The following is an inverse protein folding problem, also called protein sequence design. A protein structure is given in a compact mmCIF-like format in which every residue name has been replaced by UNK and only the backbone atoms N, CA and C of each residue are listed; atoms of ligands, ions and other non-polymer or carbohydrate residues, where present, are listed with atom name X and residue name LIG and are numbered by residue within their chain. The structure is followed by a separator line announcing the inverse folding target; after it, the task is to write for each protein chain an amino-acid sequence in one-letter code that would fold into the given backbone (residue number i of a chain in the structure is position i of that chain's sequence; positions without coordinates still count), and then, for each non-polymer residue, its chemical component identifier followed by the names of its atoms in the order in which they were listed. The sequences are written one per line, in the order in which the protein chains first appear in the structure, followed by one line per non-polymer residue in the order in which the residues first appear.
data_IF_298587836020
#
_entry.id   IF_298587836020
#
_cell.length_a   1.000
_cell.length_b   1.000
_cell.length_c   1.000
_cell.angle_alpha   90.00
_cell.angle_beta   90.00
_cell.angle_gamma   90.00
#
_symmetry.space_group_name_H-M   'P 1'
#
loop_
_entity.id
_entity.type
_entity.pdbx_description
1 polymer ?
#
# COMPACT_ATOMS: atom_id res chain seq x y z
N UNK A 1 0.26 18.08 9.15
CA UNK A 1 -0.65 18.60 11.02
C UNK A 1 -1.14 16.92 11.25
N UNK A 2 -0.07 16.83 11.86
CA UNK A 2 -0.42 15.10 12.35
C UNK A 2 -1.75 14.80 13.42
N UNK A 3 -2.41 13.88 12.65
CA UNK A 3 -3.98 13.60 12.79
C UNK A 3 -4.49 12.78 14.16
N UNK A 4 -3.11 12.76 14.79
CA UNK A 4 -3.27 11.55 16.14
C UNK A 4 -4.79 12.17 16.83
N UNK A 5 -5.38 13.59 17.49
CA UNK A 5 -6.44 13.42 18.03
C UNK A 5 -7.74 13.18 17.41
N UNK A 6 -7.44 13.40 16.08
CA UNK A 6 -8.58 12.41 15.29
C UNK A 6 -8.76 11.08 15.20
N UNK A 7 -7.46 10.55 15.45
CA UNK A 7 -7.84 9.16 15.67
C UNK A 7 -7.90 8.18 16.88
N UNK A 8 -7.50 8.91 18.01
CA UNK A 8 -7.87 8.75 19.58
C UNK A 8 -9.20 8.11 19.24
N UNK A 9 -10.28 8.63 19.26
CA UNK A 9 -11.67 8.02 19.52
C UNK A 9 -11.79 6.85 18.15
N UNK A 10 -11.10 6.26 17.59
CA UNK A 10 -11.34 5.55 16.75
C UNK A 10 -10.42 4.02 16.69
N UNK A 11 -9.77 4.24 17.28
CA UNK A 11 -8.66 2.77 17.79
C UNK A 11 -8.06 3.20 19.05
N UNK A 12 -8.26 1.58 19.27
CA UNK A 12 -7.60 1.39 20.96
C UNK A 12 -6.24 2.12 21.20
N UNK A 13 -5.48 2.61 20.25
CA UNK A 13 -4.22 3.01 20.48
C UNK A 13 -3.74 3.52 18.72
N UNK A 14 -2.94 5.03 19.16
CA UNK A 14 -2.52 5.69 18.29
C UNK A 14 -1.09 5.57 18.24
N UNK A 15 -0.42 5.63 16.86
CA UNK A 15 0.92 5.97 17.09
C UNK A 15 1.40 6.40 16.13
N UNK A 16 2.56 7.65 16.18
CA UNK A 16 3.05 8.21 15.22
C UNK A 16 4.39 7.34 14.56
N UNK A 17 4.77 6.57 14.17
CA UNK A 17 5.70 5.77 13.25
C UNK A 17 6.08 6.37 12.33
N UNK A 18 7.38 6.18 11.82
CA UNK A 18 7.88 6.46 10.66
C UNK A 18 8.32 4.84 10.25
N UNK A 19 7.60 4.93 8.84
CA UNK A 19 7.75 3.27 8.28
C UNK A 19 9.46 2.85 7.89
N UNK A 20 10.26 3.82 8.14
CA UNK A 20 11.42 3.32 8.18
C UNK A 20 12.41 3.06 9.08
N UNK A 21 11.80 3.24 10.62
CA UNK A 21 12.21 2.92 11.69
C UNK A 21 12.06 1.71 12.06
N UNK A 22 13.20 0.55 11.95
CA UNK A 22 12.55 -0.88 12.33
C UNK A 22 12.04 -1.02 13.73
N UNK A 23 12.96 -0.22 15.00
CA UNK A 23 12.83 -0.81 16.32
C UNK A 23 10.74 0.04 17.11
N UNK A 24 10.62 1.11 16.15
CA UNK A 24 9.40 1.38 16.23
C UNK A 24 8.44 0.57 15.71
N UNK A 25 8.11 0.39 14.59
CA UNK A 25 7.48 -0.54 13.58
C UNK A 25 7.62 -1.66 14.63
N UNK A 26 9.04 -2.90 15.15
CA UNK A 26 8.75 -4.21 16.08
C UNK A 26 7.73 -3.89 16.97
N UNK A 27 8.26 -2.69 17.92
CA UNK A 27 6.89 -2.20 19.28
C UNK A 27 5.64 -2.31 18.48
N UNK A 28 5.19 -1.27 17.51
CA UNK A 28 3.72 -1.27 17.04
C UNK A 28 2.65 -3.21 16.43
N UNK A 29 3.72 -3.68 16.11
CA UNK A 29 3.79 -4.96 15.76
C UNK A 29 3.57 -6.02 16.74
N UNK A 30 4.29 -5.52 18.28
CA UNK A 30 3.93 -6.66 19.20
C UNK A 30 2.40 -6.41 19.69
N UNK A 31 2.02 -7.46 20.08
CA UNK A 31 0.63 -8.08 20.32
C UNK A 31 -0.60 -7.83 19.54
N UNK A 32 0.22 -7.89 17.84
CA UNK A 32 -0.93 -8.00 16.56
C UNK A 32 -0.73 -8.77 15.84
N UNK A 33 -1.83 -9.71 15.46
CA UNK A 33 -2.08 -11.09 14.72
C UNK A 33 -2.07 -10.36 13.17
N UNK A 34 -2.46 -9.37 12.69
CA UNK A 34 -2.89 -9.06 11.68
C UNK A 34 -2.20 -7.58 11.16
N UNK A 35 -1.64 -7.32 10.07
CA UNK A 35 -0.88 -5.96 9.83
C UNK A 35 -1.79 -5.72 8.11
N UNK A 36 -2.50 -4.94 8.31
CA UNK A 36 -3.28 -3.96 7.08
C UNK A 36 -2.35 -3.20 6.74
N UNK A 37 -1.70 -2.84 5.32
CA UNK A 37 -0.60 -1.66 5.17
C UNK A 37 -1.33 -0.90 4.62
N UNK A 38 -1.73 0.17 4.67
CA UNK A 38 -2.40 1.24 3.99
C UNK A 38 -1.43 2.56 3.84
N UNK A 39 -0.25 2.55 3.09
CA UNK A 39 0.81 3.63 2.86
C UNK A 39 0.53 4.50 2.13
N UNK A 40 0.63 5.72 2.09
CA UNK A 40 0.42 6.46 0.67
C UNK A 40 1.07 7.79 0.69
N UNK A 41 2.29 7.86 -0.36
CA UNK A 41 2.82 9.01 -0.69
C UNK A 41 2.14 10.41 -0.65
N UNK A 42 2.23 11.00 0.18
CA UNK A 42 1.73 12.54 0.58
C UNK A 42 2.52 13.28 -0.71
N UNK A 43 1.66 14.39 -0.94
CA UNK A 43 2.25 15.64 -1.72
C UNK A 43 3.70 16.16 -1.31
N UNK A 44 4.77 15.83 -2.51
CA UNK A 44 6.06 16.34 -2.34
C UNK A 44 6.55 15.21 -1.36
N UNK A 45 6.15 14.26 -1.00
CA UNK A 45 6.88 13.10 -0.23
C UNK A 45 7.96 11.98 -1.10
N UNK A 46 8.52 11.19 -0.64
CA UNK A 46 9.22 10.45 -1.77
C UNK A 46 8.86 9.06 -1.64
N UNK A 47 7.73 8.46 -2.95
CA UNK A 47 7.33 7.26 -3.02
C UNK A 47 8.30 6.27 -3.22
N UNK A 48 9.35 6.28 -3.21
CA UNK A 48 9.83 4.93 -2.66
C UNK A 48 10.23 4.58 -1.27
N UNK A 49 10.25 5.97 -0.73
CA UNK A 49 10.72 6.26 0.81
C UNK A 49 9.21 5.70 1.76
N UNK A 50 8.25 6.00 0.96
CA UNK A 50 7.32 5.76 1.99
C UNK A 50 6.23 4.00 1.47
N UNK A 51 7.14 3.81 0.35
CA UNK A 51 6.58 2.36 -0.24
C UNK A 51 7.32 1.55 -0.16
N UNK A 52 8.79 1.32 -1.02
CA UNK A 52 9.52 0.10 -0.49
C UNK A 52 10.47 0.80 0.49
N UNK A 53 11.24 1.14 1.08
CA UNK A 53 11.71 1.28 2.26
C UNK A 53 10.90 0.91 3.31
N UNK A 54 9.82 1.36 3.38
CA UNK A 54 8.62 0.69 4.72
C UNK A 54 8.45 -0.89 4.46
N UNK A 55 8.31 -1.23 3.25
CA UNK A 55 8.20 -2.68 3.05
C UNK A 55 9.48 -3.43 3.29
N UNK A 56 11.10 -3.07 3.49
CA UNK A 56 12.13 -3.11 3.58
C UNK A 56 11.89 -3.61 4.80
N UNK A 57 11.27 -2.39 5.54
CA UNK A 57 11.64 -2.24 7.04
C UNK A 57 10.38 -2.76 7.60
N UNK A 58 9.28 -3.68 7.16
CA UNK A 58 8.35 -4.66 7.78
C UNK A 58 9.09 -6.21 7.46
N UNK A 59 9.56 -6.22 6.41
CA UNK A 59 10.25 -7.59 6.10
C UNK A 59 11.30 -7.68 6.89
N UNK A 60 11.90 -6.64 7.16
CA UNK A 60 12.96 -7.21 8.67
C UNK A 60 12.39 -7.19 9.75
N UNK A 61 11.35 -7.06 10.01
CA UNK A 61 10.94 -6.97 11.73
C UNK A 61 9.63 -8.20 11.84
N UNK A 62 8.91 -8.53 10.74
CA UNK A 62 7.63 -9.56 10.48
C UNK A 62 8.25 -10.71 11.46
N UNK A 63 9.48 -11.39 11.28
CA UNK A 63 9.35 -12.66 11.44
C UNK A 63 9.94 -12.54 13.46
N UNK A 64 9.64 -11.30 13.89
CA UNK A 64 9.82 -11.54 15.22
C UNK A 64 8.81 -10.86 16.15
N UNK A 65 8.13 -10.70 15.24
CA UNK A 65 6.27 -10.42 15.79
C UNK A 65 5.38 -11.49 15.77
N UNK A 66 4.71 -11.54 16.88
CA UNK A 66 3.48 -12.55 16.34
C UNK A 66 2.41 -12.39 14.95
N UNK A 67 2.68 -11.40 14.20
CA UNK A 67 1.74 -11.25 13.36
C UNK A 67 1.47 -12.31 12.16
N UNK A 68 0.39 -12.91 11.93
CA UNK A 68 0.13 -14.10 11.05
C UNK A 68 0.01 -13.71 9.40
N UNK A 69 -0.91 -12.19 9.44
CA UNK A 69 -1.20 -12.03 8.49
C UNK A 69 -0.48 -10.40 8.17
N UNK A 70 -0.38 -10.24 6.91
CA UNK A 70 0.04 -8.66 5.99
C UNK A 70 -1.28 -8.79 5.01
N UNK A 71 -1.40 -7.73 4.75
CA UNK A 71 -2.25 -7.47 3.55
C UNK A 71 -2.27 -6.18 3.02
N UNK A 72 -1.15 -5.93 2.18
CA UNK A 72 -1.21 -4.88 1.40
C UNK A 72 -2.02 -4.21 0.20
N UNK A 73 -2.05 -2.57 0.42
CA UNK A 73 -3.22 -1.92 -0.76
C UNK A 73 -2.20 -1.58 -1.80
N UNK A 74 -1.96 -2.84 -2.91
CA UNK A 74 -1.14 -2.16 -3.63
C UNK A 74 -2.29 -1.52 -4.87
N UNK A 75 -1.73 -1.63 -6.30
CA UNK A 75 -2.59 -0.53 -7.50
C UNK A 75 -2.72 -1.83 -8.50
N UNK A 76 -4.01 -0.97 -8.83
CA UNK A 76 -3.98 -2.07 -10.40
C UNK A 76 -3.49 -1.36 -11.30
N UNK A 77 -2.64 -0.47 -11.35
CA UNK A 77 -1.41 0.02 -12.28
C UNK A 77 -0.44 -0.65 -12.66
N UNK A 78 -0.01 -1.77 -11.85
CA UNK A 78 0.89 -2.63 -12.44
C UNK A 78 0.26 -3.91 -13.55
N UNK A 79 -1.14 -3.43 -13.93
CA UNK A 79 -1.29 -4.33 -15.12
C UNK A 79 -0.76 -3.35 -16.60
N UNK A 80 -0.76 -2.34 -16.31
CA UNK A 80 -0.84 -1.79 -17.19
C UNK A 80 -2.11 -1.15 -18.17
N UNK A 81 -1.72 -0.53 -19.42
CA UNK A 81 -2.84 -0.53 -20.38
C UNK A 81 -3.45 -1.71 -20.90
N UNK A 82 -4.62 -2.17 -21.15
CA UNK A 82 -5.11 -3.45 -21.59
C UNK A 82 -6.25 -3.13 -22.71
N UNK A 83 -6.27 -1.93 -22.96
CA UNK A 83 -7.47 -1.42 -24.26
C UNK A 83 -9.04 -1.92 -23.59
N UNK A 84 -9.15 -1.63 -22.93
CA UNK A 84 -10.73 -2.14 -22.21
C UNK A 84 -10.77 -3.79 -22.14
N UNK A 85 -9.63 -4.26 -22.12
CA UNK A 85 -9.55 -6.16 -21.97
C UNK A 85 -10.01 -6.69 -20.59
N UNK A 86 -10.45 -7.60 -20.18
CA UNK A 86 -10.27 -8.00 -18.71
C UNK A 86 -9.17 -8.17 -18.26
N UNK A 87 -8.89 -7.66 -17.31
CA UNK A 87 -7.50 -7.93 -16.45
C UNK A 87 -7.84 -9.24 -14.73
N UNK A 88 -6.79 -9.74 -15.40
CA UNK A 88 -7.04 -10.79 -13.83
C UNK A 88 -5.79 -11.02 -13.05
N UNK A 89 -5.67 -11.22 -11.92
CA UNK A 89 -4.73 -11.22 -11.09
C UNK A 89 -3.77 -12.48 -11.22
N UNK A 90 -3.90 -13.46 -12.22
CA UNK A 90 -3.13 -14.35 -12.70
C UNK A 90 -2.35 -13.40 -13.89
N UNK A 91 -2.33 -12.11 -14.39
CA UNK A 91 -1.81 -11.75 -15.08
C UNK A 91 -0.56 -11.37 -14.83
N UNK A 92 0.48 -11.19 -15.66
CA UNK A 92 1.99 -10.77 -15.05
C UNK A 92 1.96 -9.20 -14.82
N UNK A 93 2.57 -8.39 -14.03
CA UNK A 93 2.82 -7.41 -13.72
C UNK A 93 3.33 -6.69 -14.82
N UNK A 94 2.91 -5.70 -15.60
CA UNK A 94 3.50 -4.57 -16.74
C UNK A 94 3.89 -3.15 -16.37
N UNK A 95 4.95 -2.84 -15.30
CA UNK A 95 4.37 -1.61 -14.41
C UNK A 95 5.34 -0.43 -15.54
N UNK A 96 4.59 0.51 -15.46
CA UNK A 96 5.04 1.97 -16.82
C UNK A 96 5.47 3.03 -15.69
N UNK A 97 6.98 3.18 -15.59
CA UNK A 97 7.72 4.19 -15.25
C UNK A 97 7.61 3.79 -13.67
N UNK A 98 8.80 5.03 -12.90
CA UNK A 98 9.31 5.00 -12.15
C UNK A 98 8.62 4.02 -10.75
N UNK A 99 7.58 4.75 -10.24
CA UNK A 99 6.20 4.76 -9.51
C UNK A 99 5.93 3.57 -9.48
N UNK A 100 5.47 2.45 -10.94
CA UNK A 100 4.56 1.05 -11.04
C UNK A 100 6.17 0.44 -10.73
N UNK A 101 7.46 0.69 -11.30
CA UNK A 101 8.36 -0.28 -10.55
C UNK A 101 9.07 -0.38 -8.94
N UNK A 102 9.13 0.80 -8.47
CA UNK A 102 8.56 0.96 -6.92
C UNK A 102 7.07 0.05 -6.30
N UNK A 103 6.40 -0.14 -6.85
CA UNK A 103 5.11 -0.07 -6.70
C UNK A 103 5.44 -2.06 -6.54
N UNK A 104 5.45 -2.38 -7.64
CA UNK A 104 5.93 -4.25 -7.84
C UNK A 104 7.18 -4.12 -7.06
N UNK A 105 8.11 -3.57 -6.83
CA UNK A 105 9.70 -3.67 -6.18
C UNK A 105 8.88 -4.28 -4.19
N UNK A 106 7.90 -3.22 -4.07
CA UNK A 106 6.99 -3.37 -2.58
C UNK A 106 6.53 -4.83 -2.74
N UNK A 107 5.20 -4.50 -3.22
CA UNK A 107 4.97 -6.26 -3.53
C UNK A 107 5.62 -7.62 -3.39
N UNK A 108 6.82 -7.48 -4.40
CA UNK A 108 8.08 -8.37 -3.85
C UNK A 108 8.40 -8.58 -2.94
N UNK A 109 9.15 -7.57 -2.05
CA UNK A 109 9.71 -7.75 -1.24
C UNK A 109 8.74 -7.74 0.08
N UNK A 110 7.61 -7.73 0.13
CA UNK A 110 6.48 -8.20 1.14
C UNK A 110 6.12 -9.79 0.86
N UNK A 111 5.62 -9.94 -0.34
CA UNK A 111 6.02 -11.31 -0.98
C UNK A 111 6.41 -12.30 -0.36
N UNK A 112 8.12 -11.85 -0.18
CA UNK A 112 8.83 -12.68 -0.14
C UNK A 112 9.44 -12.81 1.33
N UNK A 113 8.26 -12.50 2.43
CA UNK A 113 8.44 -12.54 3.70
C UNK A 113 7.45 -13.49 4.15
N UNK A 114 6.83 -14.16 2.58
CA UNK A 114 5.38 -15.21 3.24
C UNK A 114 5.92 -16.57 3.66
N UNK A 115 5.42 -16.84 4.76
CA UNK A 115 6.22 -18.41 5.64
C UNK A 115 5.14 -18.86 6.03
N UNK A 116 5.20 -20.31 6.59
CA UNK A 116 4.14 -20.89 7.23
C UNK A 116 3.67 -20.20 8.62
N UNK A 117 4.38 -19.41 8.87
CA UNK A 117 3.54 -18.40 10.64
C UNK A 117 3.40 -17.51 9.66
N UNK A 118 3.25 -16.37 8.71
CA UNK A 118 2.68 -15.39 8.31
C UNK A 118 2.97 -15.44 6.73
N UNK A 119 1.37 -15.43 6.48
CA UNK A 119 0.53 -15.56 4.99
C UNK A 119 0.71 -13.74 4.27
N UNK A 120 0.63 -13.40 3.49
CA UNK A 120 0.84 -12.30 2.70
C UNK A 120 -0.31 -12.29 1.51
N UNK A 121 -0.84 -11.49 1.58
CA UNK A 121 -1.80 -10.70 0.48
C UNK A 121 -1.42 -9.64 -0.06
N UNK A 122 -2.06 -9.20 -1.17
CA UNK A 122 -1.66 -8.15 -2.04
C UNK A 122 -2.88 -7.70 -3.23
N UNK A 123 -3.56 -6.69 -2.38
CA UNK A 123 -4.51 -5.99 -3.17
C UNK A 123 -4.51 -4.79 -3.87
N UNK A 124 -4.24 -5.49 -5.54
CA UNK A 124 -4.15 -4.31 -6.61
C UNK A 124 -5.28 -3.84 -6.80
N UNK A 125 -5.33 -2.55 -6.25
CA UNK A 125 -6.95 -2.03 -6.07
C UNK A 125 -7.18 -0.94 -6.59
N UNK A 126 -8.36 -0.88 -7.28
CA UNK A 126 -8.64 0.21 -8.11
C UNK A 126 -8.65 1.63 -7.64
N UNK A 127 -9.15 2.86 -8.26
CA UNK A 127 -9.73 4.01 -7.67
C UNK A 127 -10.64 4.16 -6.61
N UNK A 128 -10.48 4.02 -5.45
CA UNK A 128 -11.42 4.17 -4.50
C UNK A 128 -11.92 5.39 -3.99
N UNK A 129 -13.54 5.40 -4.41
CA UNK A 129 -14.31 6.62 -4.68
C UNK A 129 -15.79 6.94 -3.27
N UNK A 130 -15.80 7.25 -2.74
CA UNK A 130 -17.02 7.94 -1.98
C UNK A 130 -16.98 9.18 -1.32
N UNK A 131 -17.68 9.15 -0.21
CA UNK A 131 -17.91 11.11 0.40
C UNK A 131 -16.84 11.47 0.55
N UNK A 132 -16.66 13.01 -0.10
CA UNK A 132 -15.36 13.67 0.30
C UNK A 132 -14.28 13.38 -0.80
N UNK A 133 -14.32 12.00 -1.74
CA UNK A 133 -13.89 12.19 -2.65
C UNK A 133 -14.73 11.18 -3.94
N UNK A 134 -15.74 12.57 -4.37
CA UNK A 134 -16.49 11.58 -5.31
C UNK A 134 -15.68 11.50 -6.71
N UNK A 135 -16.35 10.54 -7.57
CA UNK A 135 -16.01 10.36 -9.37
C UNK A 135 -15.83 12.05 -10.20
N UNK A 136 -16.59 12.84 -9.47
CA UNK A 136 -16.38 14.06 -10.60
C UNK A 136 -15.23 14.69 -10.32
N UNK A 137 -15.24 14.78 -8.62
CA UNK A 137 -14.01 15.67 -8.28
C UNK A 137 -12.37 14.75 -8.97
N UNK A 138 -12.64 13.35 -9.31
CA UNK A 138 -11.32 12.51 -9.71
C UNK A 138 -11.17 12.72 -11.28
N UNK A 139 -12.33 12.61 -12.09
CA UNK A 139 -12.74 12.45 -13.39
C UNK A 139 -12.84 14.09 -14.21
N UNK A 140 -13.11 15.12 -13.21
CA UNK A 140 -13.02 16.30 -13.54
C UNK A 140 -11.83 17.30 -14.69
N UNK A 141 -10.35 16.56 -14.61
CA UNK A 141 -9.52 17.08 -14.94
C UNK A 141 -9.11 16.74 -16.34
N UNK A 142 -10.38 15.21 -16.73
CA UNK A 142 -10.14 14.60 -17.27
C UNK A 142 -11.55 15.26 -18.51
N UNK A 143 -12.16 15.37 -17.89
CA UNK A 143 -13.60 16.05 -18.63
C UNK A 143 -13.48 16.76 -20.41
N UNK A 144 -13.90 16.05 -21.16
CA UNK A 144 -13.71 16.99 -22.84
C UNK A 144 -12.64 16.30 -23.24
N UNK A 145 -12.21 15.43 -22.65
CA UNK A 145 -10.59 14.73 -23.18
C UNK A 145 -11.00 13.30 -23.68
N UNK A 146 -10.34 12.46 -24.18
CA UNK A 146 -10.28 11.45 -25.20
C UNK A 146 -8.88 11.00 -24.27
N UNK A 147 -8.92 9.74 -23.06
CA UNK A 147 -7.06 9.37 -23.01
C UNK A 147 -7.33 7.81 -23.72
N UNK A 148 -6.03 7.63 -24.09
CA UNK A 148 -6.07 6.08 -24.69
C UNK A 148 -5.99 5.25 -23.22
N UNK A 149 -6.95 4.14 -23.56
CA UNK A 149 -7.16 2.76 -23.05
C UNK A 149 -7.65 1.68 -23.25
#
# INVERSE_FOLDING_TARGET
MQKVSQLEPLANRVALVKGTESSHLAALLQDQDLLLVCVGAGRGGSYERTYLHTAQTLAAVLAQTPVEQVIFTSSYSLYGDHQGAWVTEAMPPKPAGDKAEIMLATERTLLDTASHRCRVCVFRLGGIYGPGRELGRIFSRSAGSTRPG
#
